data_IF_004259776591
#
_entry.id   IF_004259776591
#
_cell.length_a   1.000
_cell.length_b   1.000
_cell.length_c   1.000
_cell.angle_alpha   90.00
_cell.angle_beta   90.00
_cell.angle_gamma   90.00
#
_symmetry.space_group_name_H-M   'P 1'
#
loop_
_entity.id
_entity.type
_entity.pdbx_description
1 polymer ?
#
# COMPACT_ATOMS: atom_id res chain seq x y z
N UNK A 1 -13.94 24.37 23.94
CA UNK A 1 -14.35 24.65 22.37
C UNK A 1 -12.73 24.15 22.25
N UNK A 2 -11.64 24.95 22.91
CA UNK A 2 -10.48 24.51 22.25
C UNK A 2 -9.85 22.98 22.41
N UNK A 3 -10.23 22.10 23.50
CA UNK A 3 -10.10 20.64 23.88
C UNK A 3 -10.64 20.01 22.44
N UNK A 4 -11.53 20.30 21.78
CA UNK A 4 -12.27 19.72 20.45
C UNK A 4 -11.61 19.44 19.34
N UNK A 5 -11.24 21.02 19.42
CA UNK A 5 -10.27 21.24 18.01
C UNK A 5 -8.84 20.45 17.94
N UNK A 6 -8.09 20.56 19.48
CA UNK A 6 -6.87 19.67 19.65
C UNK A 6 -7.11 18.46 19.51
N UNK A 7 -8.08 17.77 19.73
CA UNK A 7 -8.53 16.50 19.36
C UNK A 7 -8.33 16.25 18.17
N UNK A 8 -9.33 17.10 17.28
CA UNK A 8 -9.46 17.08 15.80
C UNK A 8 -8.45 17.08 15.23
N UNK A 9 -7.09 17.72 15.26
CA UNK A 9 -5.95 18.04 14.74
C UNK A 9 -5.13 16.43 14.75
N UNK A 10 -5.31 16.49 16.52
CA UNK A 10 -4.54 15.13 16.65
C UNK A 10 -4.91 13.88 15.81
N UNK A 11 -6.05 13.70 15.90
CA UNK A 11 -6.92 12.74 15.17
C UNK A 11 -6.22 12.41 13.48
N UNK A 12 -6.99 13.60 13.39
CA UNK A 12 -6.56 14.15 11.79
C UNK A 12 -5.06 13.72 11.24
N UNK A 13 -3.98 14.25 12.28
CA UNK A 13 -2.58 14.07 12.02
C UNK A 13 -2.11 12.68 11.99
N UNK A 14 -3.03 11.75 13.09
CA UNK A 14 -3.10 10.46 13.23
C UNK A 14 -2.76 9.99 12.08
N UNK A 15 -4.68 10.08 11.62
CA UNK A 15 -4.66 9.25 10.68
C UNK A 15 -4.54 9.56 8.83
N UNK A 16 -3.71 11.01 9.03
CA UNK A 16 -2.51 11.13 7.75
C UNK A 16 -1.58 10.28 7.80
N UNK A 17 -1.03 9.79 8.84
CA UNK A 17 0.11 9.60 9.25
C UNK A 17 -0.03 7.75 8.81
N UNK A 18 -1.17 7.51 9.64
CA UNK A 18 -1.41 5.98 9.13
C UNK A 18 -1.99 5.82 7.69
N UNK A 19 -2.38 6.68 6.64
CA UNK A 19 -2.60 6.25 5.69
C UNK A 19 -1.06 6.83 4.72
N UNK A 20 -0.01 7.50 5.09
CA UNK A 20 0.99 7.74 4.40
C UNK A 20 1.84 6.68 4.52
N UNK A 21 2.12 5.68 5.85
CA UNK A 21 2.63 4.65 6.46
C UNK A 21 2.01 3.01 5.21
N UNK A 22 0.97 3.12 4.91
CA UNK A 22 -0.04 2.22 4.61
C UNK A 22 0.12 2.37 2.94
N UNK A 23 0.47 3.23 2.30
CA UNK A 23 1.25 3.41 1.06
C UNK A 23 2.42 3.25 0.91
N UNK A 24 3.10 3.23 1.96
CA UNK A 24 4.65 3.26 1.50
C UNK A 24 4.55 1.70 1.91
N UNK A 25 3.91 1.15 2.65
CA UNK A 25 3.90 -0.22 2.57
C UNK A 25 3.06 -0.79 1.47
N UNK A 26 2.51 -0.41 0.64
CA UNK A 26 1.79 -0.64 -0.70
C UNK A 26 3.17 -0.84 -1.80
N UNK A 27 4.00 0.18 -1.70
CA UNK A 27 4.98 0.26 -2.38
C UNK A 27 5.72 -0.56 -2.60
N UNK A 28 5.86 -1.26 -1.52
CA UNK A 28 7.31 -2.29 -1.43
C UNK A 28 6.56 -3.65 -1.91
N UNK A 29 5.35 -3.67 -1.91
CA UNK A 29 4.41 -5.03 -2.72
C UNK A 29 4.35 -4.58 -4.53
N UNK A 30 4.91 -3.84 -5.04
CA UNK A 30 4.39 -3.85 -6.03
C UNK A 30 3.50 -3.24 -6.63
N UNK A 31 2.83 -2.59 -5.59
CA UNK A 31 1.44 -1.84 -5.78
C UNK A 31 1.41 -0.65 -6.06
N UNK A 32 0.65 0.38 -6.21
CA UNK A 32 0.49 1.82 -6.75
C UNK A 32 0.19 2.14 -5.41
N UNK A 33 1.29 2.99 -4.49
CA UNK A 33 1.10 3.53 -3.34
C UNK A 33 -0.08 4.79 -3.29
N UNK A 34 -0.51 5.12 -4.56
CA UNK A 34 -1.14 6.30 -4.47
C UNK A 34 -2.67 5.53 -4.19
N UNK A 35 -3.22 4.70 -5.16
CA UNK A 35 -4.23 4.19 -5.17
C UNK A 35 -4.61 3.92 -3.32
N UNK A 36 -3.56 3.26 -2.69
CA UNK A 36 -3.62 2.79 -1.81
C UNK A 36 -3.57 3.61 -0.29
N UNK A 37 -2.75 4.70 -0.41
CA UNK A 37 -3.15 5.92 0.27
C UNK A 37 -4.54 6.95 -0.08
N UNK A 38 -5.25 6.80 -0.79
CA UNK A 38 -6.71 7.44 -1.24
C UNK A 38 -7.84 6.70 -0.68
N UNK A 39 -7.19 5.41 -0.58
CA UNK A 39 -7.92 4.04 -0.08
C UNK A 39 -8.10 4.24 1.46
N UNK A 40 -6.87 4.44 2.52
CA UNK A 40 -6.92 4.81 3.84
C UNK A 40 -7.26 5.80 3.69
N UNK A 41 -7.06 6.72 3.27
CA UNK A 41 -8.26 8.33 3.75
C UNK A 41 -8.80 8.40 3.59
N UNK A 42 -9.80 7.25 2.56
CA UNK A 42 -11.20 7.62 2.48
C UNK A 42 -12.05 6.32 3.50
N UNK A 43 -11.66 5.19 3.65
CA UNK A 43 -12.04 3.94 3.96
C UNK A 43 -11.41 3.79 5.53
N UNK A 44 -10.08 4.81 5.54
CA UNK A 44 -10.15 4.13 7.00
C UNK A 44 -9.26 3.01 7.43
N UNK A 45 -9.16 2.06 8.60
CA UNK A 45 -8.42 0.86 8.99
C UNK A 45 -8.98 0.00 8.02
N UNK A 46 -10.20 0.23 7.36
CA UNK A 46 -10.64 -0.97 6.43
C UNK A 46 -9.73 -0.97 4.99
N UNK A 47 -9.20 -0.25 5.10
CA UNK A 47 -8.01 -0.34 3.36
C UNK A 47 -6.51 -1.47 4.24
N UNK A 48 -6.44 -0.90 5.47
CA UNK A 48 -5.45 -1.49 5.85
C UNK A 48 -5.49 -3.11 6.27
N UNK A 49 -6.44 -3.37 6.20
CA UNK A 49 -7.47 -4.73 6.54
C UNK A 49 -7.39 -5.48 4.67
N UNK A 50 -7.76 -4.16 3.88
CA UNK A 50 -7.63 -4.91 2.60
C UNK A 50 -6.30 -5.29 2.36
N UNK A 51 -5.35 -4.17 2.90
CA UNK A 51 -3.53 -4.57 2.36
C UNK A 51 -3.58 -5.72 2.83
N UNK A 52 -3.78 -6.01 4.09
CA UNK A 52 -3.29 -7.30 4.57
C UNK A 52 -3.66 -8.43 4.04
N UNK A 53 -4.82 -8.91 3.19
CA UNK A 53 -5.29 -9.40 3.10
C UNK A 53 -5.68 -10.18 1.37
N UNK A 54 -5.10 -8.88 1.06
CA UNK A 54 -5.03 -9.10 -0.84
C UNK A 54 -3.39 -9.65 -0.70
N UNK A 55 -3.12 -10.68 -1.63
CA UNK A 55 -2.01 -11.28 -2.26
C UNK A 55 -0.94 -10.13 -3.39
N UNK A 56 0.36 -10.44 -2.72
CA UNK A 56 1.16 -9.97 -3.66
C UNK A 56 0.85 -9.80 -4.98
N UNK A 57 0.93 -8.46 -6.10
CA UNK A 57 1.04 -9.43 -7.68
C UNK A 57 2.43 -9.78 -7.82
N UNK A 58 2.19 -11.18 -8.52
CA UNK A 58 2.97 -11.84 -8.75
C UNK A 58 4.25 -10.98 -9.72
N UNK A 59 5.04 -10.88 -9.85
CA UNK A 59 6.30 -10.66 -10.82
C UNK A 59 5.54 -11.13 -12.08
N UNK A 60 5.67 -10.26 -12.76
CA UNK A 60 5.52 -10.50 -14.63
C UNK A 60 6.55 -11.41 -14.81
N UNK A 61 6.87 -12.53 -14.49
CA UNK A 61 7.28 -13.54 -15.49
C UNK A 61 7.55 -13.24 -16.89
N UNK A 62 8.11 -12.67 -17.24
CA UNK A 62 8.45 -12.11 -18.63
C UNK A 62 8.05 -13.48 -19.96
N UNK A 63 7.16 -13.48 -20.12
CA UNK A 63 6.53 -14.75 -21.16
C UNK A 63 7.83 -15.33 -21.98
N UNK A 64 9.00 -15.13 -21.84
CA UNK A 64 9.82 -15.67 -23.30
C UNK A 64 11.11 -15.74 -22.38
N UNK A 65 11.29 -15.71 -21.14
CA UNK A 65 12.89 -16.35 -20.36
C UNK A 65 12.94 -17.54 -20.62
N UNK A 66 12.47 -18.06 -21.52
CA UNK A 66 13.21 -19.16 -22.24
C UNK A 66 14.77 -18.53 -21.84
N UNK A 67 15.79 -19.17 -21.28
CA UNK A 67 17.44 -18.85 -21.57
C UNK A 67 17.79 -19.59 -22.75
N UNK A 68 18.12 -18.94 -23.46
CA UNK A 68 18.58 -19.73 -24.95
C UNK A 68 20.16 -19.96 -24.39
N UNK A 69 20.89 -19.28 -23.41
CA UNK A 69 21.99 -20.07 -23.20
C UNK A 69 21.98 -21.59 -22.75
N UNK A 70 20.98 -22.09 -22.01
CA UNK A 70 20.54 -23.64 -21.66
C UNK A 70 20.42 -24.50 -23.22
N UNK A 71 21.59 -24.27 -23.82
CA UNK A 71 21.90 -25.25 -24.85
C UNK A 71 23.09 -26.57 -23.96
N UNK A 72 22.52 -27.12 -23.41
CA UNK A 72 23.23 -28.40 -22.31
C UNK A 72 23.91 -28.89 -23.35
N UNK A 73 25.49 -29.14 -22.69
CA UNK A 73 26.04 -30.21 -23.23
C UNK A 73 25.94 -31.56 -23.50
#
# INVERSE_FOLDING_TARGET
>A
MSDVAALSSTVSAMWLSVALLTAGFARTRNRSPWGWFLLTALLGPISVFLLVVWPARPDEVEPGAVDPHRSDV
#
